data_IF_143616322919
#
_entry.id   IF_143616322919
#
_cell.length_a   1.000
_cell.length_b   1.000
_cell.length_c   1.000
_cell.angle_alpha   90.00
_cell.angle_beta   90.00
_cell.angle_gamma   90.00
#
_symmetry.space_group_name_H-M   'P 1'
#
loop_
_entity.id
_entity.type
_entity.pdbx_description
1 polymer ?
#
# COMPACT_ATOMS: atom_id res chain seq x y z
N UNK A 1 14.32 27.67 12.25
CA UNK A 1 14.07 27.65 11.69
C UNK A 1 13.69 27.27 11.64
N UNK A 2 14.04 27.51 11.51
CA UNK A 2 13.80 27.12 11.48
C UNK A 2 13.04 26.52 11.04
N UNK A 3 12.83 26.50 11.12
CA UNK A 3 11.70 25.84 10.61
C UNK A 3 11.50 25.18 10.51
N UNK A 4 12.19 25.64 10.46
CA UNK A 4 11.45 25.18 10.13
C UNK A 4 10.94 24.00 10.33
N UNK A 5 11.33 24.44 10.12
CA UNK A 5 10.72 23.75 9.73
C UNK A 5 10.01 23.56 10.23
N UNK A 6 9.45 23.34 10.17
CA UNK A 6 8.99 23.49 9.64
C UNK A 6 8.46 22.55 9.80
N UNK A 7 8.10 22.80 9.71
CA UNK A 7 7.83 22.74 8.70
C UNK A 7 7.05 21.79 8.46
N UNK A 8 6.93 22.09 8.81
CA UNK A 8 6.27 21.81 8.72
C UNK A 8 5.90 20.70 8.21
N UNK A 9 6.18 20.89 8.54
CA UNK A 9 5.38 20.08 8.05
C UNK A 9 4.51 19.66 7.97
N UNK A 10 4.94 18.90 7.95
CA UNK A 10 4.73 18.82 7.60
C UNK A 10 3.21 19.08 6.75
N UNK A 11 3.35 19.67 6.75
CA UNK A 11 3.20 19.75 6.01
C UNK A 11 3.63 19.21 5.22
N UNK A 12 4.49 19.35 5.28
CA UNK A 12 5.21 18.97 4.33
C UNK A 12 5.68 18.00 4.28
N UNK A 13 5.61 16.99 4.70
CA UNK A 13 6.32 15.57 4.34
C UNK A 13 5.50 14.53 3.81
N UNK A 14 5.55 14.36 3.08
CA UNK A 14 4.51 12.99 2.52
C UNK A 14 5.58 11.65 2.37
N UNK A 15 4.48 10.66 3.06
CA UNK A 15 5.59 9.55 2.83
C UNK A 15 4.86 8.27 1.66
N UNK A 16 6.04 8.02 1.30
CA UNK A 16 5.64 6.63 0.35
C UNK A 16 5.68 6.16 0.91
N UNK A 17 5.03 4.75 1.21
CA UNK A 17 4.72 3.36 1.73
C UNK A 17 4.82 2.56 1.13
N UNK A 18 5.62 1.17 1.53
CA UNK A 18 5.07 -0.11 1.00
C UNK A 18 5.00 -0.93 1.45
N UNK A 19 4.82 -2.44 0.96
CA UNK A 19 4.07 -3.58 1.49
C UNK A 19 4.87 -4.17 0.49
N UNK A 20 5.79 -5.45 0.34
CA UNK A 20 5.63 -6.60 0.21
C UNK A 20 5.55 -7.27 0.46
N UNK A 21 4.35 -8.20 0.22
CA UNK A 21 4.11 -9.55 0.41
C UNK A 21 3.38 -10.47 -0.41
N UNK A 22 2.79 -12.17 0.26
CA UNK A 22 2.50 -12.73 -0.54
C UNK A 22 1.02 -12.98 -0.42
N UNK A 23 0.04 -13.19 -1.01
CA UNK A 23 -1.31 -13.23 -0.76
C UNK A 23 -1.57 -14.76 -0.11
N UNK A 24 -1.02 -15.87 -0.22
CA UNK A 24 -0.98 -16.46 0.56
C UNK A 24 -2.53 -17.38 -0.17
N UNK A 25 -3.43 -17.72 0.77
CA UNK A 25 -4.37 -19.11 0.10
C UNK A 25 -6.05 -18.25 1.21
N UNK A 26 -5.55 -17.30 1.81
CA UNK A 26 -6.86 -16.86 3.13
C UNK A 26 -7.30 -15.58 1.84
N UNK A 27 -6.79 -14.50 0.92
CA UNK A 27 -7.47 -13.88 0.75
C UNK A 27 -7.23 -13.66 -0.98
N UNK A 28 -7.90 -12.49 -1.48
CA UNK A 28 -7.59 -11.84 -3.03
C UNK A 28 -7.17 -11.24 -2.82
N UNK A 29 -6.62 -10.69 -4.44
CA UNK A 29 -6.91 -9.08 -4.39
C UNK A 29 -7.56 -8.05 -4.43
N UNK A 30 -8.81 -8.87 -4.67
CA UNK A 30 -10.41 -8.04 -4.44
C UNK A 30 -10.54 -7.16 -3.21
N UNK A 31 -9.83 -8.18 -2.36
CA UNK A 31 -10.50 -8.17 -0.73
C UNK A 31 -9.87 -7.00 0.03
N UNK A 32 -8.48 -5.99 -1.36
CA UNK A 32 -7.91 -5.01 -0.67
C UNK A 32 -8.90 -3.82 -0.52
N UNK A 33 -10.10 -4.03 -1.85
CA UNK A 33 -10.70 -2.56 -2.58
C UNK A 33 -11.54 -2.05 -0.72
N UNK A 34 -11.58 -2.71 0.06
CA UNK A 34 -12.81 -2.04 1.28
C UNK A 34 -11.21 -1.61 2.19
N UNK A 35 -10.15 -1.39 1.91
CA UNK A 35 -9.50 -0.93 3.02
C UNK A 35 -8.48 -0.15 1.89
N UNK A 36 -8.43 -0.42 0.74
CA UNK A 36 -7.77 0.67 -0.38
C UNK A 36 -8.49 1.79 -0.52
N UNK A 37 -9.82 1.69 -0.48
CA UNK A 37 -11.09 2.82 -0.82
C UNK A 37 -11.20 3.57 0.49
N UNK A 38 -10.48 3.25 1.60
CA UNK A 38 -10.74 3.97 2.97
C UNK A 38 -9.58 5.19 2.76
N UNK A 39 -8.74 4.95 2.18
CA UNK A 39 -6.90 5.93 2.39
C UNK A 39 -7.36 6.74 1.06
N UNK A 40 -7.24 7.97 1.92
CA UNK A 40 -7.02 9.41 0.76
C UNK A 40 -6.00 9.75 -0.15
N UNK A 41 -5.11 8.53 -0.12
CA UNK A 41 -4.24 8.79 -0.95
C UNK A 41 -4.20 7.68 -2.19
N UNK A 42 -3.08 7.83 -3.27
CA UNK A 42 -3.41 7.24 -4.18
C UNK A 42 -2.64 5.81 -3.60
N UNK A 43 -2.88 4.87 -4.35
CA UNK A 43 -2.91 3.44 -3.87
C UNK A 43 -2.95 2.47 -5.18
N UNK A 44 -1.67 1.80 -5.12
CA UNK A 44 -1.30 0.97 -6.40
C UNK A 44 -0.87 -0.19 -5.97
N UNK A 45 -1.33 -1.38 -6.83
CA UNK A 45 -0.58 -3.10 -7.22
C UNK A 45 0.39 -3.24 -7.37
N UNK A 46 1.43 -3.82 -7.47
CA UNK A 46 2.53 -3.64 -8.33
C UNK A 46 2.92 -5.27 -8.16
N UNK A 47 2.59 -6.22 -9.50
CA UNK A 47 3.40 -7.71 -9.44
C UNK A 47 4.95 -7.30 -9.54
N UNK A 48 5.51 -7.99 -8.75
CA UNK A 48 7.03 -7.57 -9.17
C UNK A 48 7.52 -8.72 -10.31
N UNK A 49 6.89 -9.69 -10.25
CA UNK A 49 7.66 -11.10 -11.44
C UNK A 49 7.46 -10.47 -13.01
N UNK A 50 6.36 -9.28 -12.99
CA UNK A 50 5.66 -8.89 -14.27
C UNK A 50 5.79 -7.29 -14.75
N UNK A 51 6.05 -6.66 -13.28
CA UNK A 51 6.17 -4.95 -13.42
C UNK A 51 4.93 -4.46 -13.59
N UNK A 52 3.78 -5.24 -13.59
CA UNK A 52 1.95 -4.93 -13.86
C UNK A 52 2.21 -3.93 -12.85
N UNK A 53 1.85 -2.87 -12.69
CA UNK A 53 1.05 -2.04 -11.82
C UNK A 53 -0.22 -1.89 -12.07
N UNK A 54 -1.34 -1.58 -11.50
CA UNK A 54 -3.10 -1.57 -11.40
C UNK A 54 -3.01 -0.15 -10.30
N UNK A 55 -4.66 0.64 -10.31
CA UNK A 55 -4.88 0.98 -9.36
C UNK A 55 -5.51 0.28 -8.65
N UNK A 56 -5.27 0.00 -6.92
CA UNK A 56 -5.40 -0.76 -5.89
C UNK A 56 -6.77 -0.37 -5.17
N UNK A 57 -7.59 0.62 -5.73
CA UNK A 57 -8.71 1.12 -5.31
C UNK A 57 -10.06 0.51 -6.43
N UNK A 58 -9.32 0.21 -7.40
CA UNK A 58 -10.56 -0.01 -8.90
C UNK A 58 -10.74 -1.54 -8.14
N UNK A 59 -12.08 -2.05 -8.25
CA UNK A 59 -12.45 -3.65 -8.21
C UNK A 59 -12.39 -4.14 -9.22
N UNK A 60 -12.02 -3.47 -10.43
CA UNK A 60 -12.33 -4.14 -11.70
C UNK A 60 -10.99 -4.46 -12.13
N UNK A 61 -9.50 -3.58 -11.54
CA UNK A 61 -8.26 -4.15 -11.72
C UNK A 61 -7.83 -5.06 -10.94
N UNK A 62 -8.21 -5.10 -9.75
CA UNK A 62 -7.90 -6.18 -8.53
C UNK A 62 -8.11 -6.97 -8.78
N UNK A 63 -9.91 -7.36 -9.37
CA UNK A 63 -9.75 -8.64 -9.82
C UNK A 63 -9.46 -9.18 -11.09
N UNK A 64 -8.58 -8.47 -12.05
CA UNK A 64 -8.39 -9.12 -13.15
C UNK A 64 -6.78 -8.90 -12.74
N UNK A 65 -6.43 -8.82 -11.47
CA UNK A 65 -4.86 -8.98 -11.39
C UNK A 65 -4.19 -10.12 -11.44
N UNK A 66 -2.90 -10.16 -12.31
CA UNK A 66 -2.23 -11.80 -12.43
C UNK A 66 -1.24 -11.73 -11.24
N UNK A 67 -1.95 -12.91 -10.74
CA UNK A 67 -0.64 -13.29 -9.50
C UNK A 67 -1.13 -14.75 -9.06
N UNK A 68 -0.09 -15.16 -8.46
CA UNK A 68 0.16 -16.31 -7.85
C UNK A 68 0.43 -16.34 -6.09
N UNK A 69 -0.28 -17.04 -5.41
CA UNK A 69 -0.27 -16.93 -3.92
C UNK A 69 0.79 -16.86 -3.34
N UNK A 70 1.69 -17.68 -3.83
CA UNK A 70 3.41 -17.42 -3.38
C UNK A 70 4.36 -16.53 -3.72
N UNK A 71 3.97 -15.77 -4.89
CA UNK A 71 5.20 -14.81 -5.58
C UNK A 71 4.68 -13.37 -4.55
N UNK A 72 5.69 -12.56 -5.04
CA UNK A 72 5.43 -11.36 -3.67
C UNK A 72 4.94 -10.39 -5.09
N UNK A 73 4.10 -9.88 -4.39
CA UNK A 73 3.78 -8.31 -4.48
C UNK A 73 3.80 -7.26 -3.86
N UNK A 74 3.67 -6.03 -4.68
CA UNK A 74 3.98 -4.52 -3.58
C UNK A 74 2.75 -4.30 -3.61
N UNK A 75 2.40 -3.63 -2.34
CA UNK A 75 1.39 -1.87 -2.01
C UNK A 75 2.24 -1.17 -2.04
N UNK A 76 1.62 0.01 -2.87
CA UNK A 76 2.44 1.13 -2.75
C UNK A 76 1.12 1.94 -2.38
N UNK A 77 1.58 3.01 -1.38
CA UNK A 77 0.77 4.06 -0.90
C UNK A 77 1.23 5.56 -1.09
N UNK A 78 0.97 6.44 -2.23
CA UNK A 78 1.59 7.21 -2.62
C UNK A 78 0.93 8.59 -1.47
N UNK A 79 2.04 9.63 -1.46
CA UNK A 79 1.63 10.81 -0.48
C UNK A 79 1.08 10.78 0.61
N UNK A 80 0.90 9.90 1.65
CA UNK A 80 0.47 9.30 2.69
C UNK A 80 1.16 9.81 3.99
N UNK A 81 -0.24 9.79 4.59
CA UNK A 81 -0.02 10.58 5.76
C UNK A 81 -0.70 9.37 6.50
N UNK A 82 0.35 9.61 8.04
CA UNK A 82 -0.07 8.35 8.45
C UNK A 82 -1.92 8.18 9.41
N UNK A 83 -2.80 7.46 9.27
CA UNK A 83 -3.96 7.48 9.23
C UNK A 83 -3.90 6.25 9.74
N UNK A 84 -5.73 6.08 10.50
CA UNK A 84 -6.21 4.84 11.12
C UNK A 84 -6.37 4.21 9.51
N UNK A 85 -6.97 4.72 8.60
CA UNK A 85 -6.70 3.66 7.44
C UNK A 85 -5.87 2.85 7.38
N UNK A 86 -4.75 3.47 6.86
CA UNK A 86 -3.19 2.72 7.21
C UNK A 86 -3.34 1.44 7.48
N UNK A 87 -3.48 2.24 9.18
CA UNK A 87 -3.23 1.01 10.53
C UNK A 87 -4.54 -0.14 9.63
N UNK A 88 -5.54 0.27 9.93
CA UNK A 88 -6.43 -0.84 9.02
C UNK A 88 -5.99 -1.68 8.40
N UNK A 89 -5.59 -1.19 7.31
CA UNK A 89 -4.81 -2.22 5.99
C UNK A 89 -3.77 -2.49 6.35
N UNK A 90 -2.39 -2.29 7.23
CA UNK A 90 -1.93 -3.19 7.66
C UNK A 90 -1.88 -3.82 8.40
N UNK A 91 -3.18 -3.24 9.15
CA UNK A 91 -3.72 -4.68 9.98
C UNK A 91 -4.08 -6.05 9.70
N UNK A 92 -4.97 -5.77 8.25
CA UNK A 92 -5.51 -6.30 7.44
C UNK A 92 -4.33 -7.62 6.88
N UNK A 93 -2.79 -6.94 6.47
CA UNK A 93 -2.20 -7.99 5.46
C UNK A 93 -1.68 -8.44 6.51
N UNK A 94 -1.21 -8.52 7.69
CA UNK A 94 -0.53 -8.55 8.79
C UNK A 94 -1.13 -10.58 9.05
N UNK A 95 -2.41 -9.82 9.09
CA UNK A 95 -3.26 -10.92 9.46
C UNK A 95 -3.81 -12.15 8.93
N UNK A 96 -3.91 -11.76 7.26
CA UNK A 96 -4.22 -12.34 5.99
C UNK A 96 -3.05 -13.22 5.32
N UNK A 97 -1.90 -11.90 5.28
CA UNK A 97 -1.25 -12.66 3.99
C UNK A 97 0.14 -12.85 4.65
N UNK A 98 1.21 -12.94 4.12
CA UNK A 98 2.57 -13.37 4.26
C UNK A 98 3.61 -11.99 4.19
N UNK A 99 3.68 -11.16 5.12
CA UNK A 99 4.43 -9.80 4.98
C UNK A 99 5.65 -10.54 4.98
N UNK A 100 6.53 -9.79 3.30
CA UNK A 100 7.98 -10.17 3.43
C UNK A 100 8.91 -8.70 3.86
N UNK A 101 8.34 -7.29 3.46
CA UNK A 101 9.03 -6.72 3.71
C UNK A 101 7.70 -5.10 3.95
N UNK A 102 8.15 -4.02 4.91
CA UNK A 102 7.60 -2.65 5.28
C UNK A 102 8.40 -1.84 4.87
N UNK A 103 8.55 -0.91 4.15
CA UNK A 103 9.17 0.50 3.54
C UNK A 103 8.52 1.32 3.92
N UNK A 104 8.87 2.42 4.37
CA UNK A 104 8.40 3.90 4.74
C UNK A 104 9.75 5.12 3.91
N UNK A 105 9.20 5.32 2.88
CA UNK A 105 10.12 6.63 2.42
C UNK A 105 9.72 8.02 2.44
N UNK A 106 10.31 9.02 3.55
CA UNK A 106 9.77 10.12 3.16
C UNK A 106 10.55 10.96 2.17
N UNK A 107 9.49 11.59 1.46
CA UNK A 107 10.32 13.04 0.51
C UNK A 107 9.52 14.13 1.23
N UNK A 108 10.61 15.05 1.12
CA UNK A 108 10.67 16.48 1.44
C UNK A 108 10.20 17.13 0.43
#
# INVERSE_FOLDING_TARGET
MKVKKVKGISEMGFFEMSFDFKFGNRVKPVDLCQYTLAIDSEVYLQSISNMKIINAKSLIALSQFPYFPTETVRLIIKDNKSSEANKALEYFLSQNTIIVRKRVVQHD
#
